data_IF_736466186345
#
_entry.id   IF_736466186345
#
_cell.length_a   1.000
_cell.length_b   1.000
_cell.length_c   1.000
_cell.angle_alpha   90.00
_cell.angle_beta   90.00
_cell.angle_gamma   90.00
#
_symmetry.space_group_name_H-M   'P 1'
#
loop_
_entity.id
_entity.type
_entity.pdbx_description
1 polymer ?
#
# COMPACT_ATOMS: atom_id res chain seq x y z
N UNK A 1 -58.05 30.38 28.68
CA UNK A 1 -57.37 29.45 29.38
C UNK A 1 -56.73 27.90 28.43
N UNK A 2 -55.86 28.43 28.03
CA UNK A 2 -55.89 26.93 26.98
C UNK A 2 -54.46 26.01 27.52
N UNK A 3 -55.23 24.46 27.50
CA UNK A 3 -53.55 24.00 28.51
C UNK A 3 -53.38 23.06 27.20
N UNK A 4 -51.95 23.48 27.00
CA UNK A 4 -51.42 22.60 25.82
C UNK A 4 -50.72 21.67 26.22
N UNK A 5 -50.74 20.22 25.82
CA UNK A 5 -50.02 19.38 26.50
C UNK A 5 -49.47 19.05 25.59
N UNK A 6 -47.80 18.59 26.05
CA UNK A 6 -46.99 18.20 25.04
C UNK A 6 -46.52 17.04 25.30
N UNK A 7 -46.87 16.00 23.87
CA UNK A 7 -46.24 14.44 24.01
C UNK A 7 -44.91 13.97 23.74
N UNK A 8 -44.37 13.34 24.70
CA UNK A 8 -43.14 13.08 24.76
C UNK A 8 -42.90 12.02 23.33
N UNK A 9 -42.27 13.15 22.17
CA UNK A 9 -41.43 11.91 21.30
C UNK A 9 -40.34 11.08 21.75
N UNK A 10 -40.57 9.78 21.47
CA UNK A 10 -39.72 8.78 21.77
C UNK A 10 -39.02 8.70 20.52
N UNK A 11 -37.45 9.37 20.84
CA UNK A 11 -36.06 9.40 19.89
C UNK A 11 -36.07 7.58 20.14
N UNK A 12 -36.59 7.34 18.55
CA UNK A 12 -36.16 5.43 18.18
C UNK A 12 -34.34 5.85 17.91
N UNK A 13 -34.04 5.11 18.73
CA UNK A 13 -32.42 4.62 18.89
C UNK A 13 -32.16 3.73 16.97
N UNK A 14 -31.56 4.69 16.21
CA UNK A 14 -31.20 4.37 14.74
C UNK A 14 -29.99 2.88 15.46
N UNK A 15 -30.45 2.17 15.16
CA UNK A 15 -29.38 0.54 15.64
C UNK A 15 -28.44 0.92 14.29
N UNK A 16 -27.61 1.00 15.20
CA UNK A 16 -25.89 0.79 14.49
C UNK A 16 -25.87 -0.68 13.36
N UNK A 17 -25.82 -0.04 12.49
CA UNK A 17 -25.99 -0.99 11.05
C UNK A 17 -24.71 -1.40 11.31
N UNK A 18 -24.24 -2.90 11.87
CA UNK A 18 -23.23 -3.64 11.66
C UNK A 18 -22.52 -3.89 10.31
N UNK A 19 -21.34 -3.46 10.18
CA UNK A 19 -21.05 -3.64 8.80
C UNK A 19 -20.62 -4.68 8.57
N UNK A 20 -20.82 -5.10 7.07
CA UNK A 20 -20.63 -6.85 6.84
C UNK A 20 -19.53 -7.10 7.51
N UNK A 21 -19.54 -8.26 8.34
CA UNK A 21 -17.98 -9.29 8.32
C UNK A 21 -17.57 -9.58 6.82
N UNK A 22 -16.85 -9.29 6.01
CA UNK A 22 -15.89 -9.59 5.44
C UNK A 22 -15.92 -10.97 5.24
N UNK A 23 -16.00 -11.68 4.07
CA UNK A 23 -16.00 -13.45 3.67
C UNK A 23 -14.48 -13.73 4.68
N UNK A 24 -14.61 -14.42 5.89
CA UNK A 24 -13.59 -14.80 6.61
C UNK A 24 -12.84 -16.44 5.58
N UNK A 25 -11.69 -16.31 5.40
CA UNK A 25 -10.61 -16.76 5.02
C UNK A 25 -10.92 -17.13 3.78
N UNK A 26 -9.86 -16.11 2.95
CA UNK A 26 -9.41 -17.11 1.47
C UNK A 26 -7.60 -17.07 2.43
N UNK A 27 -7.85 -18.63 2.26
CA UNK A 27 -6.50 -19.23 2.58
C UNK A 27 -5.64 -18.11 1.78
N UNK A 28 -4.78 -17.14 2.02
CA UNK A 28 -3.87 -16.15 1.76
C UNK A 28 -2.69 -17.43 1.66
N UNK A 29 -2.23 -17.63 -0.11
CA UNK A 29 -1.00 -18.39 -0.37
C UNK A 29 0.55 -17.90 0.30
N UNK A 30 1.11 -18.14 1.06
CA UNK A 30 2.03 -17.68 1.32
C UNK A 30 3.10 -17.30 0.10
N UNK A 31 3.51 -16.13 0.65
CA UNK A 31 4.65 -15.51 -0.38
C UNK A 31 5.78 -16.62 -0.72
N UNK A 32 6.06 -16.76 -1.59
CA UNK A 32 7.54 -17.51 -1.38
C UNK A 32 8.41 -16.86 -1.38
N UNK A 33 9.02 -16.64 -0.54
CA UNK A 33 10.39 -15.46 -0.14
C UNK A 33 9.97 -14.06 0.31
N UNK A 34 11.06 -13.00 0.54
CA UNK A 34 10.77 -11.87 1.00
C UNK A 34 10.62 -11.08 -0.16
N UNK A 35 9.46 -10.76 -0.58
CA UNK A 35 8.87 -9.74 -1.40
C UNK A 35 8.42 -8.27 -0.88
N UNK A 36 9.00 -7.63 0.05
CA UNK A 36 8.91 -6.64 0.45
C UNK A 36 9.95 -5.68 -0.68
N UNK A 37 9.06 -4.20 -0.19
CA UNK A 37 9.94 -3.12 -0.96
C UNK A 37 11.24 -3.01 -0.89
N UNK A 38 11.91 -2.93 -2.46
CA UNK A 38 13.06 -3.02 -2.46
C UNK A 38 13.99 -4.34 -2.13
N UNK A 39 13.17 -5.49 -1.84
CA UNK A 39 13.59 -6.66 -1.64
C UNK A 39 14.60 -7.12 -2.93
N UNK A 40 13.80 -7.16 -3.94
CA UNK A 40 14.43 -7.44 -5.67
C UNK A 40 15.23 -6.11 -6.04
N UNK A 41 15.43 -5.37 -5.79
CA UNK A 41 16.62 -4.43 -6.33
C UNK A 41 17.24 -4.65 -5.34
N UNK A 42 17.62 -4.90 -4.18
CA UNK A 42 18.61 -5.03 -3.18
C UNK A 42 19.49 -6.22 -4.13
N UNK A 43 18.54 -7.43 -4.22
CA UNK A 43 19.08 -8.76 -4.18
C UNK A 43 19.95 -8.94 -5.73
N UNK A 44 19.23 -7.78 -6.59
CA UNK A 44 20.21 -7.64 -8.12
C UNK A 44 20.95 -7.19 -8.19
N UNK A 45 21.13 -5.64 -7.40
CA UNK A 45 21.83 -4.35 -7.48
C UNK A 45 23.32 -4.58 -6.25
N UNK A 46 23.61 -5.65 -6.15
CA UNK A 46 24.63 -6.47 -5.51
C UNK A 46 25.88 -4.90 -5.60
N UNK A 47 26.18 -3.90 -4.48
CA UNK A 47 26.96 -3.17 -4.43
C UNK A 47 26.79 -1.94 -5.01
N UNK A 48 25.48 -1.70 -5.79
CA UNK A 48 25.05 -0.05 -6.18
C UNK A 48 24.35 0.70 -4.78
N UNK A 49 23.82 0.17 -4.04
CA UNK A 49 23.65 1.11 -2.95
C UNK A 49 24.47 0.91 -1.71
N UNK A 50 25.74 1.68 -2.22
CA UNK A 50 26.56 2.81 -1.65
C UNK A 50 24.96 3.39 -1.27
N UNK A 51 24.86 4.00 -0.29
CA UNK A 51 23.70 4.87 -0.46
C UNK A 51 24.59 6.30 -0.74
N UNK A 52 24.42 6.63 -1.89
CA UNK A 52 24.48 8.16 -2.10
C UNK A 52 23.86 8.84 -1.42
N UNK A 53 23.96 8.87 0.01
CA UNK A 53 23.33 9.53 0.63
C UNK A 53 23.66 10.88 -0.36
N UNK A 54 22.99 11.38 -1.10
CA UNK A 54 23.24 12.83 -1.60
C UNK A 54 22.83 13.49 -0.19
N UNK A 55 24.01 14.58 0.59
CA UNK A 55 24.26 15.13 1.46
C UNK A 55 23.84 16.27 0.83
N UNK A 56 22.35 16.69 1.05
CA UNK A 56 21.50 17.92 1.01
C UNK A 56 21.72 18.46 1.67
N UNK A 57 22.53 19.79 0.91
CA UNK A 57 22.60 20.77 2.02
C UNK A 57 21.67 21.99 2.08
N UNK A 58 20.47 21.02 2.22
CA UNK A 58 19.28 21.31 2.30
C UNK A 58 19.22 21.36 3.99
N UNK A 59 19.02 22.83 4.40
CA UNK A 59 18.49 22.96 6.01
C UNK A 59 16.96 22.24 5.93
N UNK A 60 16.11 21.89 4.68
CA UNK A 60 15.06 21.13 5.24
C UNK A 60 15.02 19.89 6.18
N UNK A 61 14.10 19.79 7.04
CA UNK A 61 13.99 18.57 7.33
C UNK A 61 13.37 17.72 6.84
N UNK A 62 14.16 16.61 6.64
CA UNK A 62 13.83 15.41 5.44
C UNK A 62 13.23 14.62 6.77
N UNK A 63 12.01 14.33 6.17
CA UNK A 63 10.72 13.12 7.01
C UNK A 63 10.89 12.10 6.84
N UNK A 64 11.84 11.14 7.59
CA UNK A 64 11.68 9.59 7.44
C UNK A 64 10.58 9.09 7.62
N UNK A 65 10.68 7.69 6.87
CA UNK A 65 9.44 6.78 6.84
C UNK A 65 10.06 5.42 6.16
N UNK A 66 9.03 4.49 5.97
CA UNK A 66 9.06 3.12 6.06
C UNK A 66 8.06 2.65 5.10
N UNK A 67 8.96 1.23 4.79
CA UNK A 67 7.73 0.50 4.14
C UNK A 67 7.80 -0.94 5.53
N UNK A 68 6.68 -1.97 5.31
CA UNK A 68 6.61 -2.73 6.08
C UNK A 68 6.15 -3.96 5.13
N UNK A 69 6.01 -5.34 5.51
CA UNK A 69 5.45 -6.64 4.75
C UNK A 69 4.76 -7.20 5.91
N UNK A 70 4.53 -8.50 5.50
CA UNK A 70 4.61 -9.83 6.00
C UNK A 70 5.43 -10.25 7.06
N UNK A 71 6.65 -9.89 6.39
CA UNK A 71 7.66 -10.43 7.03
C UNK A 71 8.40 -9.67 8.12
N UNK A 72 7.32 -8.32 8.67
CA UNK A 72 7.95 -7.47 9.42
C UNK A 72 6.92 -8.13 10.92
N UNK A 73 5.83 -8.42 10.44
CA UNK A 73 4.72 -9.82 11.31
C UNK A 73 3.83 -8.28 12.30
N UNK A 74 4.12 -8.29 13.80
CA UNK A 74 3.47 -7.16 14.39
C UNK A 74 4.60 -5.99 14.67
N UNK A 75 4.23 -4.90 14.41
CA UNK A 75 5.41 -4.01 14.03
C UNK A 75 4.88 -2.91 15.68
N UNK A 76 5.85 -2.82 16.45
CA UNK A 76 5.69 -2.15 17.76
C UNK A 76 5.90 -0.15 16.83
N UNK A 77 4.80 -0.23 16.52
CA UNK A 77 4.67 1.60 16.28
C UNK A 77 4.83 2.61 16.93
N UNK A 78 4.91 2.75 18.77
CA UNK A 78 5.25 3.77 18.96
C UNK A 78 6.64 3.73 18.89
N UNK A 79 7.30 2.37 19.23
CA UNK A 79 8.74 2.45 19.14
C UNK A 79 9.39 3.15 17.80
N UNK A 80 8.27 3.33 16.49
CA UNK A 80 9.10 3.47 14.94
C UNK A 80 9.25 4.94 15.18
N UNK A 81 7.66 5.88 15.83
CA UNK A 81 7.41 6.87 16.16
C UNK A 81 8.09 7.55 16.84
N UNK A 82 8.71 6.99 18.05
CA UNK A 82 9.93 7.53 18.91
C UNK A 82 11.32 7.48 18.30
N UNK A 83 11.46 6.91 17.44
CA UNK A 83 13.03 6.42 16.47
C UNK A 83 12.83 7.80 15.45
N UNK A 84 11.52 8.61 15.03
CA UNK A 84 11.46 9.59 14.27
C UNK A 84 10.86 9.49 12.72
N UNK A 85 10.16 8.48 12.67
CA UNK A 85 9.45 7.98 12.14
C UNK A 85 7.86 8.88 11.55
N UNK A 86 8.00 9.29 10.11
CA UNK A 86 6.57 10.17 10.09
C UNK A 86 5.95 9.62 9.33
N UNK A 87 6.03 8.42 8.53
CA UNK A 87 4.78 8.07 7.25
C UNK A 87 5.84 6.55 7.03
N UNK A 88 4.60 5.75 6.81
CA UNK A 88 4.34 4.58 6.22
C UNK A 88 3.78 3.73 5.47
N UNK A 89 4.09 2.78 4.52
CA UNK A 89 4.05 2.20 3.51
C UNK A 89 3.43 0.71 3.59
N UNK A 90 2.17 0.46 3.48
CA UNK A 90 2.56 -1.07 4.32
C UNK A 90 1.69 -1.87 2.91
N UNK A 91 2.44 -2.92 2.73
CA UNK A 91 2.15 -4.37 1.77
C UNK A 91 0.29 -4.23 1.96
N UNK A 92 -0.03 -3.87 0.79
CA UNK A 92 -1.63 -4.58 1.01
C UNK A 92 -1.25 -6.40 -0.23
N UNK A 93 -0.81 -6.10 -1.46
CA UNK A 93 -1.36 -7.18 -2.47
C UNK A 93 0.04 -7.52 -3.10
N UNK A 94 0.09 -8.55 -3.92
CA UNK A 94 0.56 -8.89 -4.51
C UNK A 94 0.02 -9.47 -5.83
N UNK A 95 0.12 -9.19 -7.01
CA UNK A 95 -0.15 -9.38 -7.97
C UNK A 95 -1.91 -9.64 -8.02
N UNK A 96 -2.55 -10.53 -8.18
CA UNK A 96 -3.92 -11.09 -8.26
C UNK A 96 -4.47 -12.08 -6.95
N UNK A 97 -3.64 -12.20 -6.49
CA UNK A 97 -3.84 -13.52 -5.65
C UNK A 97 -3.42 -13.31 -4.14
N UNK A 98 -2.44 -12.61 -4.04
CA UNK A 98 -1.78 -12.42 -2.69
C UNK A 98 -2.18 -11.43 -1.68
N UNK A 99 -2.87 -11.82 -0.52
CA UNK A 99 -2.64 -10.64 0.39
C UNK A 99 -2.10 -10.88 1.48
N UNK A 100 -1.33 -9.06 2.39
CA UNK A 100 -0.50 -9.38 3.55
C UNK A 100 -1.69 -9.73 4.74
N UNK A 101 -1.09 -11.13 5.17
CA UNK A 101 -2.29 -11.27 6.51
C UNK A 101 -2.05 -10.01 7.32
N UNK A 102 -1.09 -9.25 7.59
CA UNK A 102 -0.56 -8.45 8.91
C UNK A 102 -1.50 -7.11 8.35
N UNK A 103 -1.81 -6.52 7.37
CA UNK A 103 -2.38 -5.73 6.36
C UNK A 103 -3.06 -4.86 7.46
N UNK A 104 -3.87 -5.47 7.72
CA UNK A 104 -5.36 -4.56 8.98
C UNK A 104 -4.21 -3.89 9.91
N UNK A 105 -3.55 -4.59 10.54
CA UNK A 105 -2.69 -4.69 12.22
C UNK A 105 -1.94 -3.71 11.66
N UNK A 106 -1.18 -3.79 10.73
CA UNK A 106 0.24 -2.93 10.34
C UNK A 106 -0.47 -0.98 9.50
N UNK A 107 -2.01 -1.24 8.79
CA UNK A 107 -2.39 -0.12 8.50
C UNK A 107 -2.69 0.65 9.59
N UNK A 108 -3.65 0.08 10.56
CA UNK A 108 -4.81 0.68 11.45
C UNK A 108 -3.59 0.85 12.52
N UNK A 109 -2.16 -0.11 12.81
CA UNK A 109 -1.66 0.54 13.73
C UNK A 109 -0.87 1.61 13.73
N UNK A 110 -0.28 2.06 12.37
CA UNK A 110 0.26 3.05 12.05
C UNK A 110 -0.36 4.42 12.32
N UNK A 111 -1.13 4.02 11.80
CA UNK A 111 -2.14 5.48 11.75
C UNK A 111 -2.76 5.50 13.87
N UNK A 112 -2.86 4.73 14.18
CA UNK A 112 -3.10 4.76 16.03
C UNK A 112 -1.82 5.79 16.44
N UNK A 113 -0.84 5.32 16.07
CA UNK A 113 0.50 5.73 16.37
C UNK A 113 0.71 7.45 15.89
N UNK A 114 -0.25 7.85 14.83
CA UNK A 114 0.00 9.40 14.51
C UNK A 114 0.78 9.43 13.12
N UNK A 115 1.08 8.33 12.38
CA UNK A 115 1.97 8.20 11.16
C UNK A 115 0.81 8.47 10.11
N UNK A 116 1.16 9.44 8.91
CA UNK A 116 0.47 9.39 7.84
C UNK A 116 0.86 8.04 7.09
N UNK A 117 0.26 7.33 6.59
CA UNK A 117 0.05 6.30 6.08
C UNK A 117 -0.24 5.96 4.62
N UNK A 118 0.37 4.87 3.50
CA UNK A 118 -0.03 4.20 2.59
C UNK A 118 0.12 2.97 2.56
N UNK A 119 -0.57 2.38 1.42
CA UNK A 119 -0.63 0.99 0.96
C UNK A 119 -0.05 0.73 -0.56
N UNK A 120 0.91 -0.42 -0.19
CA UNK A 120 1.45 -0.38 -1.54
C UNK A 120 1.18 -2.07 -2.39
N UNK A 121 1.53 -2.18 -3.34
CA UNK A 121 1.37 -3.44 -4.21
C UNK A 121 2.71 -3.90 -5.06
N UNK A 122 2.97 -5.24 -4.79
CA UNK A 122 4.10 -5.17 -5.66
C UNK A 122 3.77 -6.15 -6.83
N UNK A 123 3.92 -5.62 -8.26
CA UNK A 123 3.48 -5.69 -9.08
C UNK A 123 4.28 -7.08 -9.92
N UNK A 124 3.35 -8.04 -10.38
CA UNK A 124 3.64 -8.78 -11.37
C UNK A 124 3.37 -8.64 -12.51
N UNK A 125 4.21 -8.06 -13.56
CA UNK A 125 3.36 -7.63 -14.51
C UNK A 125 3.27 -8.97 -15.76
N UNK A 126 3.79 -9.85 -15.54
CA UNK A 126 3.83 -11.49 -16.32
C UNK A 126 2.47 -11.93 -16.01
N UNK A 127 1.81 -12.06 -14.82
CA UNK A 127 0.91 -12.75 -14.28
C UNK A 127 -0.78 -12.43 -14.20
N UNK A 128 -0.72 -11.00 -14.83
CA UNK A 128 -2.15 -10.25 -14.92
C UNK A 128 -1.78 -8.78 -15.16
N UNK A 129 -3.07 -8.56 -16.15
CA UNK A 129 -2.80 -7.15 -16.44
C UNK A 129 -2.88 -6.17 -15.89
N UNK A 130 -2.36 -4.48 -15.96
CA UNK A 130 -2.00 -4.09 -15.32
C UNK A 130 -3.30 -3.60 -14.49
N UNK A 131 -4.76 -3.46 -15.58
CA UNK A 131 -6.08 -3.15 -14.68
C UNK A 131 -6.10 -4.08 -13.99
N UNK A 132 -5.90 -5.32 -14.05
CA UNK A 132 -6.24 -6.35 -12.61
C UNK A 132 -5.85 -6.24 -11.61
N UNK A 133 -4.44 -6.31 -11.48
CA UNK A 133 -3.52 -5.64 -10.45
C UNK A 133 -3.96 -4.17 -9.95
N UNK A 134 -4.52 -3.49 -10.32
CA UNK A 134 -5.21 -2.09 -9.79
C UNK A 134 -5.86 -2.42 -9.27
N UNK A 135 -6.88 -3.26 -9.65
CA UNK A 135 -8.37 -3.25 -9.25
C UNK A 135 -8.27 -3.56 -8.21
N UNK A 136 -7.41 -4.95 -8.20
CA UNK A 136 -7.20 -5.89 -7.16
C UNK A 136 -6.83 -5.45 -5.93
N UNK A 137 -5.53 -4.42 -6.23
CA UNK A 137 -5.23 -3.65 -5.03
C UNK A 137 -6.01 -2.99 -4.67
N UNK A 138 -6.74 -1.60 -5.28
CA UNK A 138 -7.75 -0.71 -4.68
C UNK A 138 -8.66 -1.59 -4.15
N UNK A 139 -9.08 -2.56 -4.21
CA UNK A 139 -10.05 -3.38 -3.37
C UNK A 139 -9.46 -4.23 -2.13
N UNK A 140 -8.24 -4.51 -1.74
CA UNK A 140 -8.12 -5.32 -1.18
C UNK A 140 -6.99 -4.07 0.29
N UNK A 141 -7.53 -2.57 -0.11
CA UNK A 141 -6.71 -2.22 0.64
C UNK A 141 -5.44 -0.81 0.05
N UNK A 142 -5.28 -0.58 -1.25
CA UNK A 142 -4.61 0.34 -1.82
C UNK A 142 -5.65 2.00 -2.15
N UNK A 143 -6.45 1.76 -1.54
CA UNK A 143 -7.70 2.86 -1.58
C UNK A 143 -7.04 4.36 -1.06
N UNK A 144 -6.94 5.65 -1.58
CA UNK A 144 -6.85 7.07 -1.07
C UNK A 144 -7.95 7.65 -1.02
N UNK A 145 -7.61 8.74 0.29
CA UNK A 145 -8.70 9.91 0.31
C UNK A 145 -8.10 10.91 1.00
N UNK A 146 -8.77 12.14 -0.01
CA UNK A 146 -8.07 13.45 1.05
C UNK A 146 -8.43 13.33 2.26
N UNK A 147 -7.60 13.15 3.35
CA UNK A 147 -8.25 13.35 4.66
C UNK A 147 -6.93 14.05 5.62
N UNK A 148 -5.81 14.04 5.21
CA UNK A 148 -4.42 14.70 5.30
C UNK A 148 -3.53 13.38 6.11
N UNK A 149 -4.34 12.10 5.80
CA UNK A 149 -3.22 10.85 6.50
C UNK A 149 -3.18 9.63 5.94
N UNK A 150 -3.79 9.84 4.49
CA UNK A 150 -3.72 8.75 3.53
C UNK A 150 -2.67 8.92 2.25
N UNK A 151 -1.89 8.47 2.36
CA UNK A 151 -0.72 8.60 1.41
C UNK A 151 -1.35 7.90 -0.01
N UNK A 152 -1.29 8.34 -0.96
CA UNK A 152 -1.58 7.64 -2.25
C UNK A 152 -1.21 6.22 -2.06
N UNK A 153 -1.54 5.18 -2.72
CA UNK A 153 -1.10 3.81 -3.07
C UNK A 153 0.25 4.09 -3.92
N UNK A 154 0.86 2.73 -3.75
CA UNK A 154 2.41 3.03 -4.29
C UNK A 154 2.17 1.49 -5.23
N UNK A 155 2.32 1.73 -6.64
CA UNK A 155 2.90 0.47 -7.36
C UNK A 155 4.22 0.34 -7.45
N UNK A 156 4.82 -1.02 -6.86
CA UNK A 156 6.11 -1.41 -6.95
C UNK A 156 6.58 -2.13 -7.99
N UNK A 157 7.38 -1.85 -8.79
CA UNK A 157 8.08 -2.35 -9.79
C UNK A 157 9.63 -2.81 -10.10
N UNK A 158 9.92 -4.20 -9.46
CA UNK A 158 11.19 -4.42 -9.11
C UNK A 158 11.81 -5.60 -10.18
N UNK A 159 12.49 -6.05 -9.92
CA UNK A 159 13.00 -7.72 -10.69
C UNK A 159 12.31 -8.44 -10.22
N UNK A 160 12.11 -9.62 -11.45
CA UNK A 160 11.43 -10.42 -11.25
C UNK A 160 11.51 -11.50 -10.11
N UNK A 161 10.64 -11.81 -9.01
CA UNK A 161 11.41 -12.75 -8.06
C UNK A 161 10.99 -14.23 -8.63
N UNK A 162 10.16 -14.63 -9.44
CA UNK A 162 10.05 -15.77 -9.78
C UNK A 162 10.62 -16.12 -10.77
N UNK A 163 11.64 -15.71 -11.39
CA UNK A 163 12.42 -16.69 -13.02
C UNK A 163 13.50 -15.39 -13.05
N UNK A 164 13.90 -15.92 -14.00
CA UNK A 164 15.26 -15.21 -14.39
C UNK A 164 14.89 -14.12 -15.80
N UNK A 165 13.78 -14.25 -15.83
CA UNK A 165 13.66 -12.53 -16.35
C UNK A 165 13.64 -11.49 -15.60
N UNK A 166 14.62 -10.71 -15.66
CA UNK A 166 14.37 -9.33 -14.85
C UNK A 166 13.41 -8.14 -15.31
N UNK A 167 12.83 -8.55 -16.29
CA UNK A 167 11.42 -7.46 -16.56
C UNK A 167 10.60 -8.65 -17.16
N UNK A 168 10.25 -9.67 -16.32
CA UNK A 168 8.83 -10.31 -16.44
C UNK A 168 8.49 -11.05 -17.83
N UNK A 169 9.67 -11.01 -18.94
CA UNK A 169 9.78 -11.50 -20.35
C UNK A 169 8.57 -10.64 -21.07
N UNK A 170 8.37 -9.44 -20.71
CA UNK A 170 8.18 -8.24 -21.43
C UNK A 170 8.77 -8.05 -21.96
N UNK A 171 8.69 -7.08 -23.55
CA UNK A 171 9.51 -5.88 -24.06
C UNK A 171 9.06 -4.76 -23.18
N UNK A 172 9.87 -4.13 -23.40
CA UNK A 172 9.79 -2.16 -23.11
C UNK A 172 8.20 -1.76 -23.03
N UNK A 173 7.67 -1.91 -24.00
CA UNK A 173 6.34 -1.03 -25.16
C UNK A 173 5.54 -1.86 -24.22
N UNK A 174 5.66 -3.43 -23.97
CA UNK A 174 4.30 -4.03 -23.23
C UNK A 174 4.65 -3.88 -21.87
N UNK A 175 5.75 -3.51 -21.12
CA UNK A 175 5.81 -2.84 -19.78
C UNK A 175 5.42 -1.43 -19.33
N UNK A 176 6.06 -0.48 -20.60
CA UNK A 176 5.36 0.78 -20.46
C UNK A 176 3.77 0.82 -20.41
N UNK A 177 2.88 -0.25 -21.39
CA UNK A 177 1.89 -0.37 -21.52
C UNK A 177 0.99 -0.74 -20.39
N UNK A 178 1.39 -1.91 -19.40
CA UNK A 178 1.03 -2.75 -18.41
C UNK A 178 1.15 -1.29 -17.13
N UNK A 179 2.13 -0.67 -17.34
CA UNK A 179 2.51 0.74 -16.16
C UNK A 179 1.26 1.65 -16.64
N UNK A 180 1.03 1.87 -17.82
CA UNK A 180 0.17 3.14 -17.34
C UNK A 180 -1.27 2.18 -17.28
N UNK A 181 -1.88 1.41 -17.57
CA UNK A 181 -2.92 0.24 -17.21
C UNK A 181 -3.41 0.45 -16.30
N UNK A 182 -2.16 0.06 -14.98
CA UNK A 182 -2.27 0.55 -13.80
C UNK A 182 -2.83 2.10 -13.33
N UNK A 183 -1.47 2.59 -13.99
CA UNK A 183 -2.10 3.68 -13.51
C UNK A 183 -3.12 4.42 -13.60
N UNK A 184 -3.71 4.17 -14.66
CA UNK A 184 -4.76 5.01 -15.20
C UNK A 184 -6.01 4.14 -14.97
N UNK A 185 -6.18 2.91 -14.33
CA UNK A 185 -7.40 2.54 -13.37
C UNK A 185 -7.40 2.84 -12.28
N UNK A 186 -6.11 2.81 -11.57
CA UNK A 186 -6.03 3.44 -10.42
C UNK A 186 -6.68 5.29 -10.05
N UNK A 187 -6.01 6.05 -10.48
CA UNK A 187 -6.13 7.55 -10.99
C UNK A 187 -7.59 7.62 -11.34
N UNK A 188 -8.59 6.80 -12.32
CA UNK A 188 -9.94 6.67 -12.58
C UNK A 188 -10.52 6.31 -11.11
N UNK A 189 -10.00 5.51 -10.70
CA UNK A 189 -11.23 4.90 -9.53
C UNK A 189 -10.69 6.14 -7.84
N UNK A 190 -9.37 6.28 -7.91
CA UNK A 190 -9.03 7.11 -7.00
C UNK A 190 -8.95 8.73 -6.77
N UNK A 191 -9.56 9.21 -8.28
CA UNK A 191 -8.66 10.79 -8.57
C UNK A 191 -7.55 11.18 -8.41
N UNK A 192 -6.62 10.25 -7.87
CA UNK A 192 -5.24 10.65 -7.71
C UNK A 192 -4.75 9.40 -7.96
N UNK A 193 -3.51 9.48 -9.30
CA UNK A 193 -2.41 8.96 -9.39
C UNK A 193 -1.33 8.08 -8.39
N UNK A 194 -1.52 6.83 -8.46
CA UNK A 194 -0.53 5.85 -7.42
C UNK A 194 1.04 6.91 -7.70
N UNK A 195 2.26 6.37 -6.62
CA UNK A 195 3.14 6.54 -6.69
C UNK A 195 3.84 5.41 -7.39
N UNK A 196 5.06 5.32 -7.98
CA UNK A 196 5.71 3.96 -8.31
C UNK A 196 6.94 4.13 -7.62
N UNK A 197 7.43 3.01 -7.36
CA UNK A 197 8.74 2.34 -6.71
C UNK A 197 9.08 1.68 -7.59
N UNK A 198 10.75 2.16 -7.85
CA UNK A 198 11.58 1.04 -8.41
C UNK A 198 12.89 1.48 -8.39
N UNK A 199 13.83 0.95 -8.99
CA UNK A 199 15.15 1.38 -9.17
C UNK A 199 15.33 2.45 -10.78
N UNK A 200 16.26 3.36 -10.43
CA UNK A 200 16.80 3.40 -12.19
C UNK A 200 17.66 2.19 -12.83
N UNK A 201 18.33 1.08 -12.58
CA UNK A 201 19.11 0.21 -13.18
C UNK A 201 18.13 -0.43 -13.68
N UNK A 202 16.45 -1.08 -13.07
CA UNK A 202 15.12 -1.65 -13.90
C UNK A 202 14.93 -0.75 -14.81
N UNK A 203 14.85 0.71 -14.10
CA UNK A 203 13.44 1.33 -14.85
C UNK A 203 14.36 1.24 -16.81
#
# INVERSE_FOLDING_TARGET
MTVITLVPTTVAHASEAQLPEGPSSSSATPSPGNHAMGSQIKKHEHGAVTANRMQSLATDTELEGMDVSSEDGNVDWPAKVSSGMSFAWVKATEGTSYQNSFYASQYNGSQSAGLVRGAYHFALPSSSSGQDQATYFSDHGGGWSRDGYTLPGVVDLEYNPYGENACYGLSQTAMASWIRDFVSTYQNRWGRAPMIYTSTSWW
#
